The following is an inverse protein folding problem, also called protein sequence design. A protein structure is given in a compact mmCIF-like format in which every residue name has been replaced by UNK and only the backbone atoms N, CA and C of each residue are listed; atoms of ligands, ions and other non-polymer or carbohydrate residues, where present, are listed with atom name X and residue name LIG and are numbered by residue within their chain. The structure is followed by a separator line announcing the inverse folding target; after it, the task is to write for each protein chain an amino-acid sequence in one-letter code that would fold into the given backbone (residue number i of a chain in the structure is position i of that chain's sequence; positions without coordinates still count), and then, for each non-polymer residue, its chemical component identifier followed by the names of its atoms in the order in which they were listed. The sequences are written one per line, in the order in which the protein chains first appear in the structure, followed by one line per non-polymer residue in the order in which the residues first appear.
data_IF_855301299889
#
_entry.id   IF_855301299889
#
_cell.length_a   1.000
_cell.length_b   1.000
_cell.length_c   1.000
_cell.angle_alpha   90.00
_cell.angle_beta   90.00
_cell.angle_gamma   90.00
#
_symmetry.space_group_name_H-M   'P 1'
#
loop_
_entity.id
_entity.type
_entity.pdbx_description
1 polymer ?
#
# COMPACT_ATOMS: atom_id res chain seq x y z
N UNK A 1 18.88 13.51 0.91
CA UNK A 1 17.74 13.42 1.80
C UNK A 1 16.25 12.80 0.82
N UNK A 2 15.75 11.82 1.40
CA UNK A 2 14.63 11.51 0.88
C UNK A 2 13.20 12.05 0.95
N UNK A 3 12.69 11.76 0.11
CA UNK A 3 11.42 12.85 -0.08
C UNK A 3 9.95 11.68 -0.29
N UNK A 4 8.98 11.65 0.51
CA UNK A 4 7.70 11.11 0.16
C UNK A 4 6.74 12.03 0.32
N UNK A 5 5.94 11.60 -0.73
CA UNK A 5 4.24 11.82 -1.11
C UNK A 5 3.78 11.03 -0.42
N UNK A 6 2.90 11.27 0.92
CA UNK A 6 1.78 10.92 1.08
C UNK A 6 0.38 10.64 0.57
N UNK A 7 -0.42 9.02 0.52
CA UNK A 7 -1.75 9.55 -0.44
C UNK A 7 -2.55 8.03 0.94
N UNK A 8 -3.85 8.44 0.89
CA UNK A 8 -4.54 7.57 1.25
C UNK A 8 -5.84 7.42 0.56
N UNK A 9 -6.85 6.57 0.67
CA UNK A 9 -7.99 6.16 0.02
C UNK A 9 -8.21 6.71 -1.32
N UNK A 10 -7.24 6.39 -2.26
CA UNK A 10 -7.78 6.80 -3.62
C UNK A 10 -9.03 6.57 -4.58
N UNK A 11 -9.71 5.07 -3.94
CA UNK A 11 -10.60 4.46 -4.57
C UNK A 11 -10.45 4.60 -6.24
N UNK A 12 -9.26 3.93 -6.77
CA UNK A 12 -9.21 4.12 -8.66
C UNK A 12 -8.56 4.74 -8.81
N UNK A 13 -8.36 5.90 -8.49
CA UNK A 13 -7.64 7.16 -9.07
C UNK A 13 -6.29 7.08 -8.99
N UNK A 14 -5.66 6.19 -9.15
CA UNK A 14 -3.96 5.95 -9.74
C UNK A 14 -3.49 6.42 -10.31
N UNK A 15 -3.96 7.22 -11.22
CA UNK A 15 -3.50 8.72 -11.89
C UNK A 15 -2.58 9.84 -11.47
N UNK A 16 -3.85 9.80 -10.26
CA UNK A 16 -4.01 11.14 -9.22
C UNK A 16 -2.51 11.65 -8.64
N UNK A 17 -2.33 10.70 -7.89
CA UNK A 17 -1.33 10.46 -6.91
C UNK A 17 0.51 10.67 -7.84
N UNK A 18 0.50 10.19 -9.04
CA UNK A 18 1.49 10.74 -10.22
C UNK A 18 1.48 11.94 -10.37
N UNK A 19 0.28 12.58 -10.87
CA UNK A 19 0.13 14.23 -11.66
C UNK A 19 0.32 15.01 -10.45
N UNK A 20 -0.47 15.06 -9.39
CA UNK A 20 -0.25 16.09 -8.29
C UNK A 20 1.50 15.67 -7.60
N UNK A 21 2.27 14.29 -7.52
CA UNK A 21 3.89 14.67 -7.58
C UNK A 21 4.47 15.24 -8.79
N UNK A 22 3.63 15.23 -10.09
CA UNK A 22 4.48 15.80 -10.76
C UNK A 22 4.42 17.50 -10.54
N UNK A 23 3.39 17.60 -10.48
CA UNK A 23 2.97 18.95 -10.27
C UNK A 23 3.74 19.45 -8.95
N UNK A 24 3.96 19.08 -7.99
CA UNK A 24 4.90 19.31 -6.73
C UNK A 24 6.04 19.52 -7.46
N UNK A 25 7.25 18.55 -8.13
CA UNK A 25 8.03 18.35 -8.73
C UNK A 25 8.15 19.96 -9.79
N UNK A 26 7.31 19.90 -10.27
CA UNK A 26 7.55 21.48 -11.82
C UNK A 26 7.59 22.74 -10.84
N UNK A 27 6.68 22.48 -9.68
CA UNK A 27 6.26 23.54 -8.62
C UNK A 27 7.24 24.39 -8.23
N UNK A 28 7.92 23.52 -7.16
CA UNK A 28 9.23 23.38 -6.46
C UNK A 28 10.52 23.59 -6.75
N UNK A 29 10.44 22.87 -7.85
CA UNK A 29 12.12 21.99 -8.13
C UNK A 29 12.56 21.34 -7.39
N UNK A 30 11.87 20.15 -6.50
CA UNK A 30 12.08 19.66 -5.67
C UNK A 30 11.85 17.94 -5.46
N UNK A 31 12.34 17.26 -5.98
CA UNK A 31 12.22 15.34 -6.34
C UNK A 31 11.16 14.95 -5.43
N UNK A 32 10.89 14.19 -5.76
CA UNK A 32 9.79 13.03 -4.81
C UNK A 32 10.85 11.66 -5.17
N UNK A 33 10.78 11.14 -4.13
CA UNK A 33 11.48 9.89 -4.50
C UNK A 33 10.55 8.47 -4.37
N UNK A 34 9.85 8.06 -3.87
CA UNK A 34 8.49 7.56 -3.23
C UNK A 34 7.13 7.90 -3.13
N UNK A 35 5.76 7.57 -3.85
CA UNK A 35 4.70 7.71 -3.26
C UNK A 35 4.13 7.20 -2.14
N UNK A 36 3.88 6.75 -1.04
CA UNK A 36 3.66 5.96 0.03
C UNK A 36 1.84 6.18 -0.17
N UNK A 37 1.08 4.91 -0.36
CA UNK A 37 -0.13 4.85 -0.09
C UNK A 37 -0.92 3.82 0.89
N UNK A 38 -1.37 4.50 1.41
CA UNK A 38 -2.20 3.81 3.00
C UNK A 38 -2.93 3.10 2.69
N UNK A 39 -3.26 2.24 1.73
CA UNK A 39 -4.45 1.33 2.03
C UNK A 39 -5.62 2.35 1.44
N UNK A 40 -7.01 1.39 0.99
CA UNK A 40 -8.27 2.07 0.11
C UNK A 40 -7.75 2.41 -1.16
N UNK A 41 -7.05 1.80 -2.14
CA UNK A 41 -6.78 2.07 -3.34
C UNK A 41 -7.28 1.67 -4.48
N UNK A 42 -8.33 0.75 -4.20
CA UNK A 42 -9.60 0.46 -5.27
C UNK A 42 -8.85 -0.08 -6.36
N UNK A 43 -7.85 -1.63 -6.31
CA UNK A 43 -6.93 -2.37 -7.19
C UNK A 43 -8.02 -2.71 -7.60
N UNK A 44 -8.78 -3.39 -8.75
CA UNK A 44 -10.22 -3.91 -8.95
C UNK A 44 -9.84 -3.99 -10.40
N UNK A 45 -8.87 -5.03 -10.89
CA UNK A 45 -8.57 -5.26 -12.78
C UNK A 45 -10.33 -5.78 -13.52
N UNK A 46 -10.65 -5.82 -12.97
CA UNK A 46 -12.52 -6.36 -13.50
C UNK A 46 -13.98 -5.45 -12.37
N UNK A 47 -14.59 -5.80 -13.31
CA UNK A 47 -15.85 -4.43 -12.76
C UNK A 47 -16.35 -5.63 -12.04
N UNK A 48 -16.72 -6.63 -12.35
CA UNK A 48 -17.55 -8.02 -12.08
C UNK A 48 -16.64 -8.38 -10.53
N UNK A 49 -15.28 -7.97 -10.45
CA UNK A 49 -14.70 -8.23 -8.94
C UNK A 49 -15.61 -7.55 -7.62
N UNK A 50 -15.39 -5.91 -8.37
CA UNK A 50 -15.67 -4.99 -7.23
C UNK A 50 -17.10 -5.62 -6.32
N UNK A 51 -17.03 -4.75 -4.84
CA UNK A 51 -18.19 -5.17 -3.88
C UNK A 51 -18.83 -3.97 -4.31
N UNK A 52 -20.08 -4.25 -3.89
CA UNK A 52 -21.06 -3.26 -3.55
C UNK A 52 -21.07 -2.20 -3.39
N UNK A 53 -20.00 -1.56 -2.49
CA UNK A 53 -20.12 0.01 -2.18
C UNK A 53 -19.32 0.29 -3.27
N UNK A 54 -18.25 -0.24 -3.62
CA UNK A 54 -17.30 0.39 -4.73
C UNK A 54 -17.90 0.43 -5.98
N UNK A 55 -18.90 -0.75 -6.17
CA UNK A 55 -19.56 -0.55 -7.95
C UNK A 55 -20.77 0.46 -7.54
N UNK A 56 -21.40 0.95 -6.41
CA UNK A 56 -22.43 2.27 -5.86
C UNK A 56 -21.62 3.17 -6.20
N UNK A 57 -20.57 3.58 -5.87
CA UNK A 57 -19.45 4.79 -5.66
C UNK A 57 -19.06 4.87 -7.09
N UNK A 58 -18.66 4.05 -8.10
CA UNK A 58 -18.43 3.97 -9.59
C UNK A 58 -19.42 3.88 -10.58
N UNK A 59 -20.78 3.98 -10.12
CA UNK A 59 -21.74 4.54 -10.41
C UNK A 59 -21.82 5.91 -10.68
N UNK A 60 -21.48 6.84 -10.06
CA UNK A 60 -21.27 8.28 -9.81
C UNK A 60 -20.48 8.42 -9.60
N UNK A 61 -19.08 8.68 -9.57
CA UNK A 61 -17.79 9.05 -10.04
C UNK A 61 -17.23 7.39 -10.62
N UNK A 62 -17.08 7.89 -12.36
CA UNK A 62 -15.90 6.83 -12.80
C UNK A 62 -14.59 6.71 -12.27
N UNK A 63 -14.04 7.57 -11.56
CA UNK A 63 -12.67 7.38 -11.63
C UNK A 63 -12.32 6.45 -10.51
N UNK A 64 -13.40 5.98 -9.96
CA UNK A 64 -13.63 4.27 -8.84
C UNK A 64 -12.93 3.27 -9.97
N UNK A 65 -13.21 3.54 -11.53
CA UNK A 65 -12.83 2.44 -12.22
C UNK A 65 -11.15 3.11 -12.72
N UNK A 66 -10.48 3.68 -12.63
CA UNK A 66 -8.92 4.49 -13.07
C UNK A 66 -8.14 3.23 -12.72
N UNK A 67 -8.22 2.10 -11.70
CA UNK A 67 -7.31 0.95 -11.53
C UNK A 67 -7.73 -0.08 -12.96
N UNK A 68 -8.71 -0.30 -13.17
CA UNK A 68 -9.15 -1.35 -14.48
C UNK A 68 -8.96 -0.10 -15.88
N UNK A 69 -9.48 0.99 -16.03
CA UNK A 69 -9.56 1.68 -16.99
C UNK A 69 -7.81 1.88 -17.56
N UNK A 70 -7.17 2.58 -16.62
CA UNK A 70 -5.68 2.76 -16.70
C UNK A 70 -4.33 1.88 -16.28
N UNK A 71 -4.42 1.10 -15.28
CA UNK A 71 -3.52 0.67 -15.59
C UNK A 71 -3.61 -0.96 -14.69
N UNK A 72 -4.26 -1.85 -16.18
CA UNK A 72 -4.48 -3.41 -16.26
C UNK A 72 -4.15 -3.52 -17.57
N UNK A 73 -4.25 -2.50 -18.59
CA UNK A 73 -4.15 -2.62 -20.15
C UNK A 73 -3.20 -1.11 -20.32
N UNK A 74 -2.11 -1.24 -20.62
CA UNK A 74 -0.58 -0.26 -21.27
C UNK A 74 -1.87 0.53 -22.38
N UNK A 75 -1.31 1.76 -22.01
CA UNK A 75 -1.73 3.06 -22.74
C UNK A 75 -0.40 4.17 -23.29
N UNK A 76 -0.36 4.04 -23.87
CA UNK A 76 0.96 4.99 -24.70
C UNK A 76 0.89 6.39 -24.21
N UNK A 77 -0.18 7.24 -24.05
CA UNK A 77 0.02 8.14 -23.28
C UNK A 77 0.53 8.34 -21.97
N UNK A 78 -0.26 7.04 -21.02
CA UNK A 78 0.41 6.78 -19.86
C UNK A 78 1.46 5.84 -19.67
N UNK A 79 2.15 5.40 -20.22
CA UNK A 79 3.21 4.97 -20.52
C UNK A 79 4.23 6.00 -20.34
N UNK A 80 4.00 7.15 -21.14
CA UNK A 80 5.31 7.81 -21.66
C UNK A 80 5.41 8.64 -20.63
N UNK A 81 3.80 9.15 -19.69
CA UNK A 81 4.00 10.10 -18.65
C UNK A 81 4.80 9.41 -17.26
N UNK A 82 4.27 8.10 -17.19
CA UNK A 82 4.83 7.20 -15.96
C UNK A 82 6.26 7.16 -16.28
N UNK A 83 6.74 6.93 -17.70
CA UNK A 83 8.19 6.77 -17.61
C UNK A 83 9.22 7.91 -17.51
N UNK A 84 8.72 8.84 -18.23
CA UNK A 84 8.85 10.43 -18.02
C UNK A 84 9.36 10.84 -16.54
N UNK A 85 7.76 10.67 -15.70
CA UNK A 85 7.86 11.13 -14.37
C UNK A 85 9.33 10.22 -13.35
N UNK A 86 8.90 8.61 -14.07
CA UNK A 86 10.45 7.55 -13.49
C UNK A 86 10.16 7.73 -11.54
N UNK A 87 8.94 7.68 -11.38
CA UNK A 87 8.63 7.48 -10.13
C UNK A 87 7.39 6.55 -9.84
N UNK A 88 7.71 5.55 -8.28
CA UNK A 88 7.16 4.18 -8.14
C UNK A 88 5.86 4.18 -6.70
N UNK A 89 4.93 3.74 -6.87
CA UNK A 89 4.27 4.31 -6.05
C UNK A 89 3.92 2.99 -5.12
N UNK A 90 4.58 3.02 -3.72
CA UNK A 90 4.52 1.58 -2.88
C UNK A 90 3.05 2.15 -1.52
N UNK A 91 2.04 0.78 -1.80
CA UNK A 91 1.15 0.52 -1.13
C UNK A 91 1.05 -0.11 -0.09
N UNK A 92 0.47 -0.09 0.77
CA UNK A 92 -0.40 -0.82 1.65
C UNK A 92 -2.26 -1.39 1.59
N UNK A 93 -2.59 -2.99 1.37
CA UNK A 93 -3.92 -3.06 1.10
C UNK A 93 -4.87 -2.35 2.14
N UNK A 94 -6.29 -1.75 1.93
CA UNK A 94 -7.04 -0.99 2.78
C UNK A 94 -8.56 -2.84 2.86
N UNK A 95 -9.56 -2.10 2.85
CA UNK A 95 -10.38 -2.98 2.82
C UNK A 95 -11.64 -3.25 1.93
N UNK A 96 -10.89 -2.14 0.07
CA UNK A 96 -11.84 -1.84 -0.61
C UNK A 96 -10.73 -2.29 -1.89
N UNK A 97 -10.86 -3.26 -2.00
CA UNK A 97 -9.13 -4.25 -2.92
C UNK A 97 -9.98 -5.59 -3.34
N UNK A 98 -9.70 -6.12 -4.61
CA UNK A 98 -10.03 -7.39 -5.05
C UNK A 98 -8.40 -8.07 -4.23
N UNK A 99 -8.93 -9.10 -2.85
CA UNK A 99 -7.88 -9.52 -2.39
C UNK A 99 -7.40 -10.75 -3.26
N UNK A 100 -7.88 -11.25 -4.24
CA UNK A 100 -8.00 -12.44 -4.83
C UNK A 100 -6.88 -12.31 -5.78
N UNK A 101 -7.26 -11.11 -5.96
CA UNK A 101 -6.48 -10.94 -7.64
C UNK A 101 -4.97 -10.57 -6.46
N UNK A 102 -4.72 -9.71 -5.53
CA UNK A 102 -3.79 -9.20 -4.92
C UNK A 102 -3.23 -10.44 -4.36
N UNK A 103 -3.69 -11.40 -4.08
CA UNK A 103 -3.31 -12.31 -3.38
C UNK A 103 -2.57 -13.68 -4.49
N UNK A 104 -2.75 -13.36 -5.53
CA UNK A 104 -2.44 -14.12 -6.25
C UNK A 104 -1.29 -13.99 -7.00
N UNK A 105 -0.89 -12.30 -6.92
CA UNK A 105 0.26 -11.99 -7.35
C UNK A 105 1.02 -11.53 -6.13
N UNK A 106 0.82 -11.66 -5.05
CA UNK A 106 1.43 -11.77 -3.92
C UNK A 106 2.21 -13.47 -3.73
N UNK A 107 1.84 -14.46 -3.99
CA UNK A 107 1.86 -15.41 -3.95
C UNK A 107 3.32 -15.66 -4.95
N UNK A 108 3.00 -15.61 -6.16
CA UNK A 108 3.81 -15.52 -7.26
C UNK A 108 5.38 -14.38 -7.04
N UNK A 109 5.48 -13.37 -5.91
CA UNK A 109 6.51 -12.82 -5.79
C UNK A 109 6.87 -13.43 -4.45
N UNK A 110 8.67 -13.22 -4.68
CA UNK A 110 9.50 -13.13 -3.55
C UNK A 110 9.89 -12.17 -2.70
N UNK A 111 9.45 -11.29 -3.09
CA UNK A 111 9.78 -9.89 -2.99
C UNK A 111 8.85 -9.27 -1.68
N UNK A 112 9.56 -8.43 -0.62
CA UNK A 112 8.46 -7.65 -0.29
C UNK A 112 7.83 -7.02 -0.69
N UNK A 113 7.92 -6.63 -1.52
CA UNK A 113 6.82 -6.08 -2.39
C UNK A 113 6.84 -6.49 -3.75
N UNK A 114 5.40 -6.61 -4.33
CA UNK A 114 4.73 -7.07 -5.86
C UNK A 114 4.44 -5.74 -6.30
N UNK A 115 4.37 -5.83 -7.87
CA UNK A 115 3.72 -5.00 -9.13
C UNK A 115 2.78 -5.69 -9.18
N UNK A 116 1.55 -4.28 -9.44
CA UNK A 116 0.26 -5.22 -9.55
C UNK A 116 -0.20 -4.11 -10.98
N UNK A 117 0.15 -3.70 -11.68
CA UNK A 117 -0.17 -2.94 -12.48
C UNK A 117 1.11 -3.23 -13.72
N UNK A 118 0.45 -2.77 -15.00
CA UNK A 118 1.21 -3.44 -16.59
C UNK A 118 2.69 -2.48 -16.77
N UNK A 119 2.06 -1.21 -15.57
CA UNK A 119 3.60 -0.09 -16.23
C UNK A 119 4.66 -0.55 -14.98
N UNK A 120 4.39 -1.61 -13.80
CA UNK A 120 5.25 -1.66 -13.16
C UNK A 120 5.93 -0.57 -12.47
N UNK A 121 4.83 0.72 -12.06
CA UNK A 121 4.99 1.47 -11.27
C UNK A 121 4.00 1.63 -9.73
N UNK A 122 2.79 0.46 -9.77
CA UNK A 122 2.24 0.34 -8.40
C UNK A 122 2.89 -0.55 -7.75
N UNK A 123 3.26 -1.10 -6.36
CA UNK A 123 3.65 -1.62 -6.08
C UNK A 123 3.03 -2.17 -4.65
N UNK A 124 2.61 -2.98 -4.41
CA UNK A 124 2.03 -3.67 -3.03
C UNK A 124 2.57 -3.76 -2.10
N UNK A 125 3.09 -3.37 -0.77
CA UNK A 125 3.61 -4.24 -0.06
C UNK A 125 3.40 -5.28 1.06
N UNK A 126 3.68 -6.47 1.08
CA UNK A 126 3.17 -8.09 2.05
C UNK A 126 3.32 -6.82 3.12
N UNK A 127 2.77 -7.11 4.28
CA UNK A 127 2.40 -6.97 5.26
C UNK A 127 3.38 -7.98 6.71
N UNK A 128 4.22 -7.23 6.92
CA UNK A 128 5.45 -7.75 8.45
C UNK A 128 6.88 -7.92 7.24
N UNK A 129 6.29 -7.49 6.61
CA UNK A 129 7.74 -7.42 4.73
C UNK A 129 8.27 -6.45 4.93
N UNK A 130 9.77 -6.12 5.38
CA UNK A 130 10.40 -4.64 5.05
C UNK A 130 10.75 -4.69 3.90
N UNK A 131 10.65 -3.05 3.72
CA UNK A 131 11.15 -2.64 2.09
C UNK A 131 12.06 -1.41 2.47
N UNK A 132 12.62 -1.70 1.56
CA UNK A 132 13.92 -0.44 1.98
C UNK A 132 14.58 0.12 0.58
N UNK A 133 14.16 2.01 1.07
CA UNK A 133 14.37 2.63 -0.10
C UNK A 133 15.78 3.19 -0.09
N UNK A 134 16.06 2.93 -0.91
CA UNK A 134 17.53 3.39 -0.78
C UNK A 134 18.08 4.75 -1.84
N UNK A 135 18.83 5.55 -1.46
CA UNK A 135 18.77 6.98 -1.95
C UNK A 135 20.77 7.77 -1.57
N UNK A 136 21.28 7.68 -2.42
CA UNK A 136 22.47 8.94 -2.20
C UNK A 136 23.18 8.72 -1.29
N UNK A 137 23.22 7.44 -0.43
CA UNK A 137 23.62 7.13 0.57
C UNK A 137 23.08 6.84 1.93
N UNK A 138 21.73 7.57 1.55
CA UNK A 138 20.51 6.65 2.56
C UNK A 138 19.82 6.13 2.06
N UNK A 139 18.76 5.07 3.50
CA UNK A 139 18.10 4.03 3.84
C UNK A 139 17.19 4.46 4.20
N UNK A 140 15.76 4.01 4.06
CA UNK A 140 14.31 4.27 4.41
C UNK A 140 14.09 2.64 4.25
N UNK A 141 13.92 2.49 5.85
CA UNK A 141 13.28 1.13 6.39
C UNK A 141 12.09 1.20 6.38
N UNK A 142 11.32 0.41 5.75
CA UNK A 142 9.44 0.76 5.82
C UNK A 142 8.51 -0.76 5.81
N UNK A 143 8.20 -0.42 7.10
CA UNK A 143 7.20 -1.49 7.50
C UNK A 143 6.15 -1.27 6.67
N UNK A 144 5.44 -2.22 6.27
CA UNK A 144 3.45 -2.29 6.09
C UNK A 144 2.61 -3.03 6.54
N UNK A 145 1.62 -2.68 7.32
CA UNK A 145 -0.03 -3.30 7.67
C UNK A 145 -1.01 -2.97 7.07
N UNK A 146 -1.07 -4.10 5.70
CA UNK A 146 -2.56 -3.43 5.47
C UNK A 146 -3.64 -4.23 5.67
N UNK A 147 -4.76 -4.34 4.91
CA UNK A 147 -5.74 -4.69 5.27
C UNK A 147 -6.40 -4.51 6.96
N UNK A 148 -7.01 -5.06 7.15
CA UNK A 148 -7.90 -4.53 8.46
C UNK A 148 -8.26 -5.31 9.46
N UNK A 149 -8.29 -4.73 10.76
CA UNK A 149 -8.29 -5.96 12.25
C UNK A 149 -9.39 -6.49 11.77
N UNK A 150 -9.71 -7.61 12.57
CA UNK A 150 -11.19 -8.52 12.52
C UNK A 150 -10.73 -9.36 13.83
N UNK A 151 -11.55 -8.74 15.05
CA UNK A 151 -11.63 -9.54 16.53
C UNK A 151 -11.91 -11.17 16.15
N UNK A 152 -13.29 -11.00 14.73
CA UNK A 152 -13.85 -12.72 14.51
C UNK A 152 -12.99 -13.71 13.99
N UNK A 153 -11.84 -13.39 13.24
CA UNK A 153 -10.66 -13.68 12.66
C UNK A 153 -11.37 -15.08 11.73
N UNK A 154 -12.51 -13.52 10.62
CA UNK A 154 -12.70 -14.23 10.02
C UNK A 154 -11.72 -14.16 8.67
N UNK A 155 -12.02 -15.53 7.66
CA UNK A 155 -11.30 -15.94 6.35
C UNK A 155 -11.73 -14.69 5.30
N UNK A 156 -12.13 -13.93 5.44
CA UNK A 156 -11.74 -12.69 4.31
C UNK A 156 -10.96 -11.92 4.20
N UNK A 157 -10.88 -11.64 3.07
CA UNK A 157 -9.59 -10.75 2.32
C UNK A 157 -9.15 -9.66 2.91
N UNK A 158 -10.15 -8.99 3.02
CA UNK A 158 -9.98 -7.42 3.68
C UNK A 158 -9.52 -7.26 5.30
N UNK A 159 -9.49 -8.61 5.90
CA UNK A 159 -9.19 -9.07 6.92
C UNK A 159 -7.43 -9.40 7.83
N UNK A 160 -6.51 -8.88 8.23
CA UNK A 160 -5.34 -9.31 7.98
C UNK A 160 -5.06 -11.28 8.37
N UNK A 161 -4.12 -11.55 7.67
CA UNK A 161 -4.44 -12.81 7.76
C UNK A 161 -3.85 -13.78 8.77
N UNK A 162 -3.54 -14.73 8.76
CA UNK A 162 -2.59 -15.75 9.77
C UNK A 162 -1.64 -15.81 9.63
N UNK A 163 -1.17 -15.90 8.30
CA UNK A 163 0.34 -16.01 7.68
C UNK A 163 0.75 -14.31 7.84
N UNK A 164 0.20 -13.32 7.42
CA UNK A 164 0.46 -11.74 7.73
C UNK A 164 1.05 -11.85 9.39
N UNK A 165 0.19 -12.54 10.43
CA UNK A 165 0.76 -12.33 11.51
C UNK A 165 2.06 -12.75 12.08
N UNK A 166 2.01 -14.14 11.37
CA UNK A 166 3.43 -14.89 11.57
C UNK A 166 4.34 -14.26 10.85
N UNK A 167 4.38 -13.77 10.13
CA UNK A 167 5.16 -12.72 9.78
C UNK A 167 6.11 -11.41 10.52
N UNK A 168 4.56 -10.74 10.88
CA UNK A 168 5.18 -9.83 11.58
C UNK A 168 5.55 -10.25 12.92
N UNK A 169 5.18 -11.14 13.89
CA UNK A 169 6.15 -11.73 14.47
C UNK A 169 7.21 -11.84 14.75
N UNK A 170 7.64 -12.49 13.40
CA UNK A 170 9.10 -12.52 13.24
C UNK A 170 9.65 -11.83 13.15
N UNK A 171 9.40 -10.48 12.64
CA UNK A 171 10.06 -9.67 12.30
C UNK A 171 10.13 -8.65 13.20
N UNK A 172 9.12 -8.30 14.03
CA UNK A 172 9.59 -8.02 15.60
C UNK A 172 10.82 -8.87 16.64
N UNK A 173 10.05 -9.76 16.46
CA UNK A 173 11.54 -10.54 17.17
C UNK A 173 12.67 -10.47 17.07
N UNK A 174 12.60 -10.14 15.37
CA UNK A 174 14.40 -10.39 14.86
C UNK A 174 14.77 -8.94 15.07
N UNK A 175 14.01 -7.80 14.94
CA UNK A 175 14.14 -5.78 15.29
C UNK A 175 14.40 -6.15 16.66
N UNK A 176 13.95 -6.65 17.69
CA UNK A 176 14.33 -6.81 18.87
C UNK A 176 15.78 -7.30 19.36
N UNK A 177 15.89 -8.65 18.89
CA UNK A 177 16.96 -9.62 18.98
C UNK A 177 18.72 -8.81 18.34
N UNK A 178 18.56 -7.59 17.21
CA UNK A 178 19.20 -7.44 16.60
C UNK A 178 19.27 -5.80 16.65
N UNK A 179 18.29 -5.12 18.29
CA UNK A 179 18.12 -3.65 18.25
C UNK A 179 18.30 -3.24 17.01
N UNK A 180 17.16 -3.24 16.55
CA UNK A 180 16.78 -2.77 14.97
C UNK A 180 15.69 -2.37 14.94
N UNK A 181 15.44 -0.92 14.55
CA UNK A 181 13.98 -0.35 14.38
C UNK A 181 13.37 -0.14 13.04
N UNK A 182 12.79 -0.59 12.25
CA UNK A 182 12.44 0.64 11.50
C UNK A 182 11.80 1.61 11.14
N UNK A 183 12.59 2.31 10.38
CA UNK A 183 11.94 3.83 10.03
C UNK A 183 10.96 4.71 9.59
N UNK A 184 10.03 3.63 9.58
CA UNK A 184 8.43 4.23 8.89
C UNK A 184 7.85 3.13 8.93
N UNK A 185 6.00 3.30 9.45
CA UNK A 185 5.44 2.08 9.65
C UNK A 185 4.41 2.72 9.11
N UNK A 186 3.65 2.14 7.66
CA UNK A 186 2.44 2.75 6.96
C UNK A 186 1.16 1.59 7.28
N UNK A 187 0.35 1.88 7.33
CA UNK A 187 -0.80 0.93 7.85
C UNK A 187 -2.17 1.38 7.12
N UNK A 188 -3.34 0.84 6.83
CA UNK A 188 -4.47 1.21 6.29
C UNK A 188 -5.10 1.60 7.65
N UNK A 189 -5.59 0.56 8.75
CA UNK A 189 -6.58 0.62 10.10
C UNK A 189 -5.45 1.43 10.92
N UNK A 190 -5.74 1.55 11.72
CA UNK A 190 -5.79 2.81 13.19
C UNK A 190 -5.35 1.49 13.72
N UNK A 191 -4.19 1.82 15.11
CA UNK A 191 -4.47 0.70 15.88
C UNK A 191 -5.68 0.46 16.73
N UNK A 192 -5.56 -0.85 17.39
CA UNK A 192 -7.23 -0.93 18.50
C UNK A 192 -6.59 -0.46 19.52
N UNK A 193 -8.16 0.12 19.94
CA UNK A 193 -8.11 0.65 21.24
C UNK A 193 -9.31 0.02 22.32
N UNK A 194 -8.99 0.03 23.50
CA UNK A 194 -9.25 -0.18 24.37
C UNK A 194 -11.36 -0.03 24.79
N UNK A 195 -11.33 0.84 24.23
CA UNK A 195 -12.51 1.73 24.23
C UNK A 195 -12.99 1.58 23.59
N UNK A 196 -12.91 1.62 21.62
CA UNK A 196 -13.67 1.79 21.23
C UNK A 196 -14.16 0.25 20.45
N UNK A 197 -13.12 -0.56 20.54
CA UNK A 197 -12.82 -2.07 19.80
C UNK A 197 -12.89 -1.97 18.72
N UNK A 198 -12.47 -0.90 17.70
CA UNK A 198 -12.05 -0.96 16.10
C UNK A 198 -10.19 -1.02 16.27
N UNK A 199 -10.04 -1.25 14.89
CA UNK A 199 -8.91 -0.65 14.18
C UNK A 199 -7.99 -2.56 14.67
N UNK A 200 -6.42 -2.77 14.25
CA UNK A 200 -6.42 -3.70 14.38
C UNK A 200 -5.10 -3.89 15.79
N UNK A 201 -5.17 -4.90 16.25
CA UNK A 201 -4.48 -5.75 17.87
C UNK A 201 -2.82 -5.33 17.32
N UNK A 202 -2.53 -5.85 15.66
CA UNK A 202 -1.13 -5.55 15.24
C UNK A 202 -0.59 -4.58 15.27
N UNK A 203 -1.48 -3.67 14.73
CA UNK A 203 -0.66 -2.53 15.06
C UNK A 203 -0.62 -2.08 16.34
N UNK A 204 -1.10 -1.74 17.20
CA UNK A 204 -0.91 -1.62 18.45
C UNK A 204 0.26 -2.89 18.75
N UNK A 205 0.62 -4.15 18.77
CA UNK A 205 1.39 -4.71 19.46
C UNK A 205 3.00 -4.16 18.58
N UNK A 206 2.70 -3.74 17.41
CA UNK A 206 4.21 -3.11 16.72
C UNK A 206 4.51 -1.86 17.47
N UNK A 207 3.43 -0.93 17.74
CA UNK A 207 3.68 0.67 18.08
C UNK A 207 3.98 0.11 19.15
N UNK A 208 3.81 -1.22 20.39
CA UNK A 208 4.09 -0.98 21.76
C UNK A 208 6.01 -1.08 21.89
N UNK A 209 5.94 -2.77 21.00
CA UNK A 209 7.24 -3.14 20.80
C UNK A 209 8.56 -2.64 19.87
N UNK A 210 7.95 -1.23 18.91
CA UNK A 210 9.30 -1.09 18.54
C UNK A 210 8.85 0.13 17.89
N UNK A 211 10.06 1.30 17.87
CA UNK A 211 10.18 2.40 17.71
C UNK A 211 10.20 2.71 16.36
N UNK A 212 10.37 3.91 15.70
CA UNK A 212 9.77 4.34 14.59
C UNK A 212 10.64 5.76 14.15
N UNK A 213 11.11 6.64 13.44
CA UNK A 213 11.81 7.56 13.38
C UNK A 213 10.77 9.21 13.41
#
# INVERSE_FOLDING_TARGET
MIRLALFADIHGKFLLPFKLAHHYQQTTGKSIDLIVQCGDMGAFPDKSRMDKATLRHAARDRDELGFMDDFVHAKPPIAQFLERLNLNMLCVRGNHEDHEFLDELERQSVQAAFPIDVYQRVWVLKTGEPFVLQKDGESLEILGIGRIGDRKQRPHGEFIQEHERQTLRRFIKDCLKNKHDPDLLITHDQPTDSQSGYGAEEIAVVLDQLAFA
#
